data_IF_439785288044
#
_entry.id   IF_439785288044
#
_cell.length_a   1.000
_cell.length_b   1.000
_cell.length_c   1.000
_cell.angle_alpha   90.00
_cell.angle_beta   90.00
_cell.angle_gamma   90.00
#
_symmetry.space_group_name_H-M   'P 1'
#
loop_
_entity.id
_entity.type
_entity.pdbx_description
1 polymer ?
#
# COMPACT_ATOMS: atom_id res chain seq x y z
N UNK A 1 16.63 13.78 18.93
CA UNK A 1 15.30 14.60 18.48
C UNK A 1 15.92 14.94 16.83
N UNK A 2 16.63 15.69 16.32
CA UNK A 2 16.82 16.12 15.26
C UNK A 2 17.24 14.76 14.06
N UNK A 3 17.64 13.72 14.43
CA UNK A 3 18.16 12.87 14.07
C UNK A 3 16.66 11.55 13.46
N UNK A 4 16.03 12.04 14.50
CA UNK A 4 14.70 11.09 14.18
C UNK A 4 13.16 12.11 13.25
N UNK A 5 13.75 13.38 13.35
CA UNK A 5 12.66 14.31 12.09
C UNK A 5 13.79 13.66 11.09
N UNK A 6 14.98 13.86 11.18
CA UNK A 6 15.34 13.57 9.67
C UNK A 6 15.17 12.14 8.95
N UNK A 7 14.07 11.28 10.35
CA UNK A 7 14.40 10.34 9.82
C UNK A 7 12.54 10.05 9.14
N UNK A 8 12.06 10.99 9.15
CA UNK A 8 10.67 11.21 9.23
C UNK A 8 9.58 10.73 10.13
N UNK A 9 10.03 10.83 11.77
CA UNK A 9 9.08 10.37 12.21
C UNK A 9 8.10 11.20 12.64
N UNK A 10 8.56 12.17 12.08
CA UNK A 10 7.49 13.44 12.94
C UNK A 10 7.64 14.07 14.03
N UNK A 11 7.40 15.69 14.20
CA UNK A 11 7.81 16.46 15.40
C UNK A 11 7.36 15.80 17.09
N UNK A 12 6.46 15.39 17.01
CA UNK A 12 6.01 15.08 18.45
C UNK A 12 5.81 13.23 18.50
N UNK A 13 6.15 12.81 17.86
CA UNK A 13 7.27 11.19 18.41
C UNK A 13 8.44 11.32 18.21
N UNK A 14 8.61 11.84 17.74
CA UNK A 14 10.48 12.64 18.10
C UNK A 14 10.42 12.82 18.88
N UNK A 15 9.75 13.46 19.96
CA UNK A 15 9.67 14.75 21.26
C UNK A 15 9.83 13.07 21.91
N UNK A 16 8.68 12.37 22.01
CA UNK A 16 8.42 11.50 22.59
C UNK A 16 9.06 10.41 22.74
N UNK A 17 9.90 9.86 21.42
CA UNK A 17 11.44 9.13 21.74
C UNK A 17 12.34 9.02 22.47
N UNK A 18 12.44 10.90 22.53
CA UNK A 18 13.74 11.64 23.12
C UNK A 18 13.25 11.98 24.43
N UNK A 19 11.90 11.69 25.50
CA UNK A 19 11.94 11.96 26.64
C UNK A 19 12.25 10.68 26.97
N UNK A 20 11.51 9.33 26.41
CA UNK A 20 11.44 8.26 26.78
C UNK A 20 13.65 7.51 27.16
N UNK A 21 14.11 7.93 25.92
CA UNK A 21 15.15 7.73 26.44
C UNK A 21 16.24 8.93 27.19
N UNK A 22 15.84 10.37 27.31
CA UNK A 22 15.89 11.28 28.60
C UNK A 22 15.87 10.40 29.85
N UNK A 23 14.61 9.73 30.13
CA UNK A 23 14.18 9.32 31.39
C UNK A 23 14.80 8.18 32.28
N UNK A 24 15.38 7.06 30.49
CA UNK A 24 16.74 6.07 31.12
C UNK A 24 17.99 6.64 31.70
N UNK A 25 18.71 8.10 31.18
CA UNK A 25 19.82 8.43 31.27
C UNK A 25 19.94 8.99 32.76
N UNK A 26 18.92 9.00 33.40
CA UNK A 26 19.40 9.69 34.71
C UNK A 26 19.95 8.96 35.52
N UNK A 27 19.87 7.75 35.90
CA UNK A 27 20.42 6.80 36.53
C UNK A 27 21.35 6.11 36.54
N UNK A 28 22.13 5.63 35.34
CA UNK A 28 23.23 4.86 34.92
C UNK A 28 23.92 5.16 33.83
N UNK A 29 23.25 6.18 32.78
CA UNK A 29 24.37 6.35 31.46
C UNK A 29 23.23 5.23 30.94
N UNK A 30 22.87 5.22 29.83
CA UNK A 30 21.94 4.47 28.79
C UNK A 30 22.89 4.33 27.74
N UNK A 31 22.89 2.46 27.82
CA UNK A 31 23.66 1.92 26.59
C UNK A 31 23.14 2.10 25.20
N UNK A 32 23.60 2.19 23.91
CA UNK A 32 23.16 2.28 22.53
C UNK A 32 22.10 1.57 22.28
N UNK A 33 22.28 0.05 22.95
CA UNK A 33 21.26 -1.17 22.32
C UNK A 33 20.06 -0.82 23.61
N UNK A 34 19.92 0.05 24.43
CA UNK A 34 19.21 0.11 25.30
C UNK A 34 17.93 1.22 24.26
N UNK A 35 18.89 1.91 23.80
CA UNK A 35 18.23 3.38 23.07
C UNK A 35 17.71 3.09 21.84
N UNK A 36 18.03 2.05 21.35
CA UNK A 36 17.87 1.17 20.20
C UNK A 36 16.50 0.10 20.76
N UNK A 37 16.55 -0.57 22.19
CA UNK A 37 15.10 -1.20 22.49
C UNK A 37 13.85 -0.45 22.87
N UNK A 38 14.28 0.96 22.98
CA UNK A 38 13.48 1.78 23.58
C UNK A 38 12.33 2.27 22.13
N UNK A 39 13.41 2.95 21.26
CA UNK A 39 13.32 3.00 20.17
C UNK A 39 12.15 1.86 19.24
N UNK A 40 12.66 0.81 19.48
CA UNK A 40 11.61 -0.43 18.79
C UNK A 40 10.36 -0.24 19.39
N UNK A 41 10.29 -0.58 21.07
CA UNK A 41 9.30 -0.04 21.49
C UNK A 41 8.48 1.16 21.81
N UNK A 42 8.86 2.37 21.27
CA UNK A 42 8.10 3.22 20.77
C UNK A 42 7.39 3.42 19.35
N UNK A 43 7.84 2.76 18.36
CA UNK A 43 7.76 2.97 16.79
C UNK A 43 6.71 1.71 17.20
N UNK A 44 7.08 0.36 17.35
CA UNK A 44 5.73 -1.05 17.75
C UNK A 44 4.57 -0.41 18.23
N UNK A 45 4.76 0.76 19.68
CA UNK A 45 3.46 1.07 19.84
C UNK A 45 2.31 1.99 19.16
N UNK A 46 3.00 2.96 18.24
CA UNK A 46 2.87 3.64 17.57
C UNK A 46 2.17 3.16 16.46
N UNK A 47 2.55 1.81 15.76
CA UNK A 47 2.27 1.36 14.55
C UNK A 47 1.43 0.25 14.76
N UNK A 48 0.95 -0.40 15.97
CA UNK A 48 0.24 -1.56 16.67
C UNK A 48 -1.31 -1.39 16.01
N UNK A 49 -1.90 -0.17 16.38
CA UNK A 49 -3.22 -0.06 16.06
C UNK A 49 -3.43 0.05 14.53
N UNK A 50 -2.76 -0.09 13.49
CA UNK A 50 -2.18 0.42 11.90
C UNK A 50 -2.27 -0.78 11.55
N UNK A 51 -1.29 -2.10 12.71
CA UNK A 51 -0.87 -3.16 11.56
C UNK A 51 -2.40 -4.04 11.30
N UNK A 52 -3.08 -4.03 10.75
CA UNK A 52 -4.07 -4.90 10.31
C UNK A 52 -4.08 -5.62 9.12
N UNK A 53 -4.17 -6.97 9.13
CA UNK A 53 -4.46 -7.45 7.62
C UNK A 53 -5.23 -7.28 7.01
N UNK A 54 -5.14 -7.13 5.89
CA UNK A 54 -6.21 -7.38 3.88
C UNK A 54 -6.92 -8.76 4.55
N UNK A 55 -8.48 -8.36 4.97
CA UNK A 55 -9.26 -9.69 4.81
C UNK A 55 -10.12 -9.59 3.42
N UNK A 56 -10.13 -10.64 2.73
CA UNK A 56 -10.89 -10.94 1.87
C UNK A 56 -12.47 -11.55 2.31
N UNK A 57 -13.41 -11.02 2.57
CA UNK A 57 -14.66 -11.05 2.58
C UNK A 57 -15.24 -12.16 1.31
N UNK A 58 -15.36 -13.36 1.65
CA UNK A 58 -15.41 -14.40 0.75
C UNK A 58 -17.15 -14.27 -0.04
N UNK A 59 -17.93 -13.87 0.70
CA UNK A 59 -19.65 -13.38 0.74
C UNK A 59 -19.49 -12.29 -0.26
N UNK A 60 -18.42 -11.43 -1.24
CA UNK A 60 -18.27 -11.16 -1.85
C UNK A 60 -17.40 -11.53 -3.30
N UNK A 61 -18.34 -11.84 -4.35
CA UNK A 61 -17.73 -12.49 -5.91
C UNK A 61 -17.95 -11.76 -6.73
N UNK A 62 -16.79 -11.41 -7.51
CA UNK A 62 -14.88 -11.00 -6.85
C UNK A 62 -15.69 -10.14 -5.82
N UNK A 63 -14.62 -9.84 -4.66
CA UNK A 63 -13.83 -8.94 -4.05
C UNK A 63 -13.23 -8.18 -4.86
N UNK A 64 -13.56 -6.91 -4.60
CA UNK A 64 -13.11 -5.38 -5.66
C UNK A 64 -11.86 -4.86 -5.01
N UNK A 65 -10.52 -5.26 -5.22
CA UNK A 65 -9.89 -4.26 -4.65
C UNK A 65 -8.88 -3.49 -6.25
N UNK A 66 -9.28 -2.08 -5.72
CA UNK A 66 -9.11 -1.25 -6.58
C UNK A 66 -7.21 -0.10 -5.83
N UNK A 67 -6.22 0.05 -6.68
CA UNK A 67 -5.09 0.43 -6.39
C UNK A 67 -4.75 1.56 -7.12
N UNK A 68 -4.63 2.10 -6.07
CA UNK A 68 -4.38 3.84 -6.38
C UNK A 68 -2.96 4.16 -6.07
N UNK A 69 -2.18 5.25 -6.65
CA UNK A 69 -1.08 5.89 -5.98
C UNK A 69 -0.16 6.84 -7.54
N UNK A 70 0.68 6.92 -7.19
CA UNK A 70 1.38 7.97 -7.96
C UNK A 70 2.54 7.16 -8.80
N UNK A 71 2.99 7.57 -10.03
CA UNK A 71 3.37 7.08 -10.91
C UNK A 71 4.77 6.24 -10.27
N UNK A 72 5.48 5.07 -10.30
CA UNK A 72 6.59 4.48 -9.84
C UNK A 72 6.38 4.59 -8.15
N UNK A 73 4.97 4.24 -8.08
CA UNK A 73 4.48 3.59 -6.42
C UNK A 73 5.14 2.64 -6.42
N UNK A 74 5.24 1.68 -7.52
CA UNK A 74 5.12 -0.01 -7.12
C UNK A 74 3.25 -0.55 -7.67
N UNK A 75 2.70 0.07 -7.81
CA UNK A 75 0.81 -0.52 -7.66
C UNK A 75 0.89 -1.49 -8.79
N UNK A 76 1.39 -1.93 -9.82
CA UNK A 76 1.22 -2.73 -10.84
C UNK A 76 2.34 -4.26 -10.10
N UNK A 77 3.48 -3.92 -9.94
CA UNK A 77 4.34 -4.71 -9.16
C UNK A 77 3.49 -5.32 -8.06
N UNK A 78 2.96 -4.28 -7.51
CA UNK A 78 2.03 -4.91 -5.95
C UNK A 78 1.45 -5.79 -6.48
N UNK A 79 0.45 -5.42 -7.46
CA UNK A 79 -0.71 -6.54 -8.05
C UNK A 79 -0.43 -7.43 -8.48
N UNK A 80 0.55 -7.53 -9.12
CA UNK A 80 1.51 -8.85 -9.21
C UNK A 80 1.96 -9.81 -8.29
N UNK A 81 2.27 -9.59 -6.94
CA UNK A 81 2.74 -10.01 -5.73
C UNK A 81 1.57 -10.45 -5.02
N UNK A 82 0.18 -9.52 -5.02
CA UNK A 82 -0.84 -9.79 -4.46
C UNK A 82 -1.36 -11.14 -5.13
N UNK A 83 -1.21 -10.92 -6.42
CA UNK A 83 -2.19 -11.66 -7.33
C UNK A 83 -1.79 -13.28 -6.81
N UNK A 84 -0.57 -13.30 -6.84
CA UNK A 84 0.33 -14.88 -6.61
C UNK A 84 0.35 -15.35 -5.00
N UNK A 85 0.31 -14.23 -3.81
CA UNK A 85 -0.13 -14.20 -2.31
C UNK A 85 -1.53 -14.93 -2.39
N UNK A 86 -2.71 -14.44 -3.03
CA UNK A 86 -4.03 -14.77 -3.29
C UNK A 86 -4.33 -16.20 -3.21
N UNK A 87 -3.13 -16.66 -4.85
CA UNK A 87 -3.26 -18.09 -5.18
C UNK A 87 -3.08 -18.79 -4.52
N UNK A 88 -1.81 -18.53 -3.95
CA UNK A 88 -1.16 -19.22 -2.90
C UNK A 88 -2.30 -19.93 -1.70
N UNK A 89 -3.20 -18.84 -1.39
CA UNK A 89 -4.31 -19.52 -0.74
C UNK A 89 -5.31 -20.06 -0.94
N UNK A 90 -5.40 -20.32 -2.34
CA UNK A 90 -6.31 -21.13 -2.93
C UNK A 90 -7.80 -20.18 -3.64
N UNK A 91 -7.40 -18.80 -3.82
CA UNK A 91 -8.46 -17.71 -4.36
C UNK A 91 -8.14 -17.74 -5.99
N UNK A 92 -9.40 -17.78 -6.89
CA UNK A 92 -9.23 -17.10 -8.35
C UNK A 92 -9.10 -15.68 -8.30
N UNK A 93 -8.21 -14.95 -9.11
CA UNK A 93 -7.98 -14.07 -9.39
C UNK A 93 -7.89 -13.78 -10.48
N UNK A 94 -8.20 -12.67 -10.68
CA UNK A 94 -8.51 -11.70 -11.73
C UNK A 94 -7.70 -10.55 -12.02
N UNK A 95 -7.15 -10.05 -12.95
CA UNK A 95 -6.13 -8.55 -13.37
C UNK A 95 -7.09 -7.41 -14.43
N UNK A 96 -7.29 -6.36 -13.77
CA UNK A 96 -7.36 -5.28 -14.86
C UNK A 96 -6.42 -4.06 -14.63
N UNK A 97 -6.12 -4.13 -16.19
CA UNK A 97 -5.08 -3.07 -16.82
C UNK A 97 -5.64 -1.81 -17.44
N UNK A 98 -6.34 -1.09 -15.43
CA UNK A 98 -6.84 0.22 -15.44
C UNK A 98 -5.88 1.60 -16.02
N UNK A 99 -4.03 1.45 -15.93
CA UNK A 99 -3.61 2.25 -16.33
C UNK A 99 -3.52 2.48 -17.87
N UNK A 100 -4.79 2.65 -18.54
CA UNK A 100 -4.37 2.68 -19.83
C UNK A 100 -3.72 3.99 -20.76
N UNK A 101 -3.68 4.61 -19.86
CA UNK A 101 -2.39 5.63 -20.76
C UNK A 101 -0.90 5.27 -21.18
N UNK A 102 -0.62 4.05 -20.11
CA UNK A 102 1.09 3.55 -20.08
C UNK A 102 0.90 2.30 -20.89
N UNK A 103 1.16 2.42 -22.71
CA UNK A 103 1.36 0.86 -23.15
C UNK A 103 2.29 -0.37 -22.14
N UNK A 104 3.67 0.28 -21.66
CA UNK A 104 4.47 -0.52 -20.61
C UNK A 104 3.87 -0.66 -19.19
N UNK A 105 2.98 -0.28 -18.73
CA UNK A 105 2.42 -0.54 -17.50
C UNK A 105 0.87 -1.78 -17.95
N UNK A 106 0.44 -1.36 -18.81
CA UNK A 106 -0.64 -2.47 -19.61
C UNK A 106 0.26 -4.13 -19.70
N UNK A 107 1.48 -3.79 -20.39
CA UNK A 107 2.20 -5.03 -20.72
C UNK A 107 3.06 -5.33 -19.46
N UNK A 108 3.68 -4.30 -18.56
CA UNK A 108 3.92 -5.55 -17.31
C UNK A 108 3.03 -5.81 -16.51
N UNK A 109 1.38 -5.59 -16.53
CA UNK A 109 0.76 -6.40 -15.93
C UNK A 109 0.56 -7.96 -16.69
N UNK A 110 0.50 -7.97 -17.65
CA UNK A 110 0.20 -8.59 -18.92
C UNK A 110 1.47 -9.71 -18.58
N UNK A 111 2.46 -9.49 -18.25
CA UNK A 111 3.98 -10.23 -17.86
C UNK A 111 3.66 -10.86 -16.58
N UNK A 112 2.91 -10.00 -15.56
CA UNK A 112 2.55 -10.86 -13.80
C UNK A 112 1.46 -11.80 -14.07
N UNK A 113 0.42 -11.43 -15.30
CA UNK A 113 -0.66 -12.50 -15.48
C UNK A 113 0.13 -13.51 -15.80
N UNK A 114 0.62 -13.35 -16.77
CA UNK A 114 1.34 -14.82 -17.36
C UNK A 114 2.41 -15.70 -16.59
N UNK A 115 2.95 -14.88 -15.68
CA UNK A 115 3.72 -14.99 -14.44
C UNK A 115 3.11 -16.14 -13.28
N UNK A 116 2.09 -15.65 -12.78
CA UNK A 116 1.08 -15.88 -11.92
C UNK A 116 -0.06 -16.61 -12.64
N UNK A 117 0.16 -16.86 -13.67
CA UNK A 117 -1.24 -18.37 -14.40
C UNK A 117 -2.68 -17.17 -13.90
N UNK A 118 -2.74 -16.11 -14.02
CA UNK A 118 -3.69 -15.48 -13.37
C UNK A 118 -3.76 -14.13 -14.94
N UNK A 119 -5.63 -14.23 -15.28
CA UNK A 119 -6.38 -14.05 -15.82
C UNK A 119 -6.24 -12.25 -16.34
N UNK A 120 -5.41 -11.67 -17.48
CA UNK A 120 -5.78 -10.16 -17.03
C UNK A 120 -6.78 -9.93 -18.23
N UNK A 121 -7.56 -8.56 -18.12
CA UNK A 121 -8.58 -8.03 -18.62
C UNK A 121 -7.77 -6.35 -18.98
N UNK A 122 -7.76 -6.35 -20.21
CA UNK A 122 -6.75 -5.19 -21.02
C UNK A 122 -7.32 -4.48 -21.89
N UNK A 123 -7.05 -3.36 -22.12
CA UNK A 123 -7.80 -2.26 -23.45
C UNK A 123 -6.66 -2.27 -24.64
N UNK A 124 -6.95 -1.47 -25.85
CA UNK A 124 -5.87 -0.75 -26.21
C UNK A 124 -5.83 0.73 -25.71
N UNK A 125 -3.91 1.06 -25.92
CA UNK A 125 -3.55 2.32 -25.30
C UNK A 125 -4.55 3.29 -25.18
N UNK A 126 -5.15 3.98 -24.11
CA UNK A 126 -5.86 5.26 -24.01
C UNK A 126 -7.48 4.96 -24.02
N UNK A 127 -7.43 3.65 -23.92
CA UNK A 127 -8.64 3.03 -23.50
C UNK A 127 -9.41 3.66 -22.27
N UNK A 128 -11.18 3.86 -22.27
CA UNK A 128 -12.10 4.10 -21.38
C UNK A 128 -11.42 3.00 -19.99
N UNK A 129 -10.61 3.74 -18.95
CA UNK A 129 -10.45 2.80 -17.47
C UNK A 129 -11.35 2.52 -16.77
N UNK A 130 -12.26 3.34 -17.00
CA UNK A 130 -13.74 2.91 -16.17
C UNK A 130 -14.54 1.70 -17.11
N UNK A 131 -14.68 2.03 -18.38
CA UNK A 131 -15.60 0.86 -18.98
C UNK A 131 -14.49 -0.41 -18.61
N UNK A 132 -13.01 -0.91 -18.93
CA UNK A 132 -12.44 -1.63 -18.64
C UNK A 132 -12.49 -2.15 -17.21
N UNK A 133 -12.72 -1.42 -16.41
CA UNK A 133 -13.13 -2.00 -14.78
C UNK A 133 -14.55 -2.19 -15.03
N UNK A 134 -15.51 -1.73 -15.32
CA UNK A 134 -16.74 -2.75 -15.68
C UNK A 134 -16.29 -3.93 -16.82
N UNK A 135 -16.25 -3.69 -17.40
CA UNK A 135 -16.32 -4.93 -18.39
C UNK A 135 -15.26 -6.27 -17.54
N UNK A 136 -14.61 -5.83 -16.80
CA UNK A 136 -13.48 -6.81 -15.69
C UNK A 136 -14.36 -7.22 -14.76
N UNK A 137 -15.06 -6.50 -14.02
CA UNK A 137 -15.98 -7.08 -12.94
C UNK A 137 -17.09 -7.17 -13.71
N UNK A 138 -17.91 -7.82 -14.70
CA UNK A 138 -18.68 -8.34 -15.81
C UNK A 138 -18.49 -9.74 -15.46
N UNK A 139 -16.58 -9.65 -16.14
CA UNK A 139 -16.45 -10.88 -16.57
C UNK A 139 -16.22 -11.66 -15.33
N UNK A 140 -15.02 -11.24 -14.52
CA UNK A 140 -15.26 -11.69 -13.31
C UNK A 140 -16.15 -12.59 -12.38
N UNK A 141 -17.50 -11.80 -12.47
CA UNK A 141 -18.79 -12.30 -11.93
C UNK A 141 -18.98 -13.31 -12.70
N UNK A 142 -19.25 -13.53 -13.76
CA UNK A 142 -19.74 -14.62 -14.91
C UNK A 142 -18.64 -15.86 -14.93
N UNK A 143 -17.30 -15.80 -14.62
CA UNK A 143 -16.32 -16.95 -14.46
C UNK A 143 -16.18 -17.39 -13.10
N UNK A 144 -17.05 -16.87 -11.75
CA UNK A 144 -17.09 -16.90 -10.59
C UNK A 144 -15.72 -16.94 -9.40
N UNK A 145 -14.71 -15.80 -10.10
CA UNK A 145 -13.91 -14.92 -9.71
C UNK A 145 -13.87 -14.91 -8.34
N UNK A 146 -12.88 -14.70 -7.60
CA UNK A 146 -13.05 -14.56 -6.03
C UNK A 146 -12.74 -12.79 -5.95
N UNK A 147 -11.71 -12.91 -6.42
CA UNK A 147 -11.19 -11.50 -6.29
C UNK A 147 -10.48 -10.70 -7.55
N UNK A 148 -11.08 -9.60 -7.74
CA UNK A 148 -10.54 -8.78 -8.99
C UNK A 148 -9.85 -8.00 -8.79
N UNK A 149 -8.39 -7.59 -9.62
CA UNK A 149 -7.09 -6.55 -8.89
C UNK A 149 -7.50 -5.60 -10.08
N UNK A 150 -7.96 -4.44 -9.43
CA UNK A 150 -7.66 -3.49 -10.65
C UNK A 150 -6.43 -2.40 -10.65
N UNK A 151 -5.52 -2.13 -11.57
CA UNK A 151 -4.68 -1.27 -11.45
C UNK A 151 -5.21 -0.15 -11.81
N UNK A 152 -4.59 1.11 -11.52
CA UNK A 152 -5.34 2.65 -12.31
C UNK A 152 -3.71 3.40 -12.56
N UNK A 153 -4.06 4.46 -13.38
CA UNK A 153 -3.00 5.52 -13.87
C UNK A 153 -2.42 6.14 -12.29
N UNK A 154 -1.55 7.21 -12.82
CA UNK A 154 -0.45 7.74 -11.78
C UNK A 154 -0.05 8.44 -11.70
N UNK A 155 -0.63 9.32 -12.50
CA UNK A 155 -0.23 10.77 -13.39
C UNK A 155 -0.53 11.73 -12.55
N UNK A 156 0.41 12.17 -11.25
CA UNK A 156 0.24 13.12 -10.47
C UNK A 156 0.33 14.59 -10.69
N UNK A 157 1.29 14.54 -12.00
CA UNK A 157 1.11 16.07 -12.92
C UNK A 157 -0.13 16.54 -13.37
N UNK A 158 -1.10 15.96 -13.81
CA UNK A 158 -2.34 15.83 -13.96
C UNK A 158 -3.56 15.20 -12.91
N UNK A 159 -3.26 16.17 -11.61
CA UNK A 159 -3.71 15.65 -10.36
C UNK A 159 -5.61 15.83 -10.69
N UNK A 160 -5.96 16.75 -10.96
CA UNK A 160 -7.30 17.05 -11.86
C UNK A 160 -7.66 15.78 -12.63
N UNK A 161 -7.37 15.67 -13.75
CA UNK A 161 -7.80 14.03 -14.28
C UNK A 161 -7.15 13.28 -14.00
N UNK A 162 -6.89 12.70 -13.04
CA UNK A 162 -6.37 11.75 -12.48
C UNK A 162 -7.38 11.15 -11.23
N UNK A 163 -7.58 12.26 -10.91
CA UNK A 163 -8.72 12.62 -9.82
C UNK A 163 -10.24 11.92 -10.10
N UNK A 164 -10.71 12.80 -11.00
CA UNK A 164 -11.79 12.40 -12.22
C UNK A 164 -11.94 10.97 -12.60
N UNK A 165 -10.77 10.67 -12.83
CA UNK A 165 -10.88 9.08 -13.73
C UNK A 165 -11.21 8.47 -12.62
N UNK A 166 -10.19 8.44 -11.46
CA UNK A 166 -10.84 7.39 -10.13
C UNK A 166 -12.20 7.60 -10.05
N UNK A 167 -12.16 8.69 -9.34
CA UNK A 167 -13.69 8.76 -9.34
C UNK A 167 -14.92 8.13 -10.41
N UNK A 168 -14.49 8.27 -11.66
CA UNK A 168 -15.41 7.57 -12.53
C UNK A 168 -15.13 5.95 -12.85
N UNK A 169 -14.06 5.42 -12.08
CA UNK A 169 -13.58 4.36 -12.17
C UNK A 169 -15.18 3.40 -11.42
N UNK A 170 -14.89 4.26 -10.19
CA UNK A 170 -15.42 3.74 -8.90
C UNK A 170 -17.13 3.88 -8.99
N UNK A 171 -17.76 5.00 -9.86
CA UNK A 171 -18.99 5.51 -9.84
C UNK A 171 -19.16 4.53 -10.69
N UNK A 172 -18.49 3.73 -11.57
CA UNK A 172 -18.86 2.92 -12.73
C UNK A 172 -19.41 1.86 -12.60
N UNK A 173 -17.84 0.94 -11.55
CA UNK A 173 -18.12 -0.38 -11.40
C UNK A 173 -19.39 -0.59 -10.14
N UNK A 174 -19.50 0.74 -9.70
CA UNK A 174 -20.87 0.46 -8.41
C UNK A 174 -22.01 0.49 -9.36
N UNK A 175 -22.08 0.72 -10.41
CA UNK A 175 -23.59 0.17 -11.22
C UNK A 175 -23.32 -1.19 -11.28
N UNK A 176 -22.62 -2.05 -11.18
CA UNK A 176 -22.57 -3.81 -10.98
C UNK A 176 -22.47 -4.05 -9.26
N UNK A 177 -21.70 -3.38 -9.14
CA UNK A 177 -21.81 -4.20 -7.19
C UNK A 177 -21.53 -2.51 -6.40
N UNK A 178 -23.07 -1.72 -6.13
CA UNK A 178 -23.25 -0.36 -5.25
C UNK A 178 -22.09 -0.70 -3.99
N UNK A 179 -21.62 -1.78 -3.70
CA UNK A 179 -20.47 -1.74 -2.74
C UNK A 179 -18.54 -1.64 -3.07
N UNK A 180 -18.69 -1.80 -3.98
CA UNK A 180 -17.39 -2.31 -4.81
C UNK A 180 -17.03 -0.55 -4.77
N UNK A 181 -15.18 -0.55 -5.15
CA UNK A 181 -14.43 -1.18 -4.50
C UNK A 181 -14.72 -1.72 -2.89
N UNK A 182 -14.17 -3.19 -2.64
CA UNK A 182 -14.36 -3.24 -1.33
C UNK A 182 -13.36 -3.17 -0.58
N UNK A 183 -11.87 -2.95 -1.33
CA UNK A 183 -10.83 -2.56 -0.61
C UNK A 183 -10.34 -1.42 -1.69
N UNK A 184 -9.87 0.01 -1.57
CA UNK A 184 -9.19 0.88 -1.67
C UNK A 184 -7.76 0.81 -1.28
N UNK A 185 -6.56 0.39 -1.76
CA UNK A 185 -5.09 0.07 -1.66
C UNK A 185 -4.37 1.64 -2.14
N UNK A 186 -3.79 2.00 -0.91
CA UNK A 186 -3.13 3.36 -1.53
C UNK A 186 -1.26 2.65 -1.30
N UNK A 187 -0.59 2.91 -2.54
CA UNK A 187 0.25 2.16 -2.82
C UNK A 187 1.49 3.43 -2.67
N UNK A 188 2.57 3.75 -1.59
CA UNK A 188 3.33 4.43 -1.48
C UNK A 188 4.50 3.96 -1.53
N UNK A 189 5.40 5.10 -2.01
CA UNK A 189 6.98 5.10 -2.22
C UNK A 189 8.13 5.40 -0.69
N UNK A 190 8.31 4.64 0.33
CA UNK A 190 8.89 5.35 1.57
C UNK A 190 9.95 6.10 1.08
N UNK A 191 10.23 5.86 -0.39
CA UNK A 191 11.92 7.22 -0.32
C UNK A 191 11.22 8.67 -0.39
N UNK A 192 9.84 8.70 -0.98
CA UNK A 192 8.78 10.27 -1.26
C UNK A 192 9.25 10.49 0.80
N UNK A 193 9.51 10.30 1.33
CA UNK A 193 9.05 10.73 3.05
C UNK A 193 7.96 11.51 3.20
N UNK A 194 8.06 12.78 4.05
CA UNK A 194 6.92 13.39 4.18
C UNK A 194 5.77 14.00 3.02
N UNK A 195 6.31 13.63 1.52
CA UNK A 195 5.50 13.32 0.67
C UNK A 195 4.56 13.23 0.89
N UNK A 196 4.55 11.89 1.66
CA UNK A 196 3.43 10.81 1.16
C UNK A 196 2.16 11.11 1.97
N UNK A 197 2.43 11.91 3.17
CA UNK A 197 1.43 12.73 4.12
C UNK A 197 0.31 12.98 2.73
N UNK A 198 0.99 13.98 2.07
CA UNK A 198 0.13 15.18 1.05
C UNK A 198 -1.06 14.11 -0.48
N UNK A 199 -0.09 12.97 -0.41
CA UNK A 199 -0.80 11.84 -1.03
C UNK A 199 -1.92 11.42 -0.54
N UNK A 200 -1.86 10.54 0.38
CA UNK A 200 -3.06 10.36 1.33
C UNK A 200 -4.07 11.57 1.24
N UNK A 201 -3.98 12.52 1.63
CA UNK A 201 -4.73 13.36 1.40
C UNK A 201 -5.25 13.24 0.25
N UNK A 202 -4.83 13.82 -0.41
CA UNK A 202 -5.03 13.57 -2.28
C UNK A 202 -5.81 12.60 -2.66
N UNK A 203 -5.54 11.18 -2.33
CA UNK A 203 -6.32 10.09 -2.89
C UNK A 203 -7.32 10.01 -2.17
N UNK A 204 -7.29 10.53 -0.97
CA UNK A 204 -8.59 10.10 0.00
C UNK A 204 -9.31 10.57 -0.22
N UNK A 205 -9.35 11.97 -1.06
CA UNK A 205 -10.46 13.01 -1.67
C UNK A 205 -11.34 12.47 -2.89
N UNK A 206 -10.57 11.60 -3.60
CA UNK A 206 -11.47 11.01 -4.79
C UNK A 206 -11.61 9.81 -4.82
N UNK A 207 -11.16 8.82 -3.63
CA UNK A 207 -11.19 7.36 -3.80
C UNK A 207 -11.41 7.12 -2.21
N UNK A 208 -12.33 5.96 -2.05
CA UNK A 208 -12.40 5.29 -0.64
C UNK A 208 -11.79 4.96 0.14
N UNK A 209 -10.16 5.36 0.22
CA UNK A 209 -8.90 4.79 0.92
C UNK A 209 -9.07 3.93 2.03
N UNK A 210 -8.92 2.78 1.68
CA UNK A 210 -9.19 1.50 2.98
C UNK A 210 -7.95 1.28 4.05
N UNK A 211 -6.38 0.93 3.08
CA UNK A 211 -5.63 0.53 3.98
C UNK A 211 -4.32 1.40 2.51
N UNK A 212 -3.32 1.09 2.86
CA UNK A 212 -2.26 1.62 3.06
C UNK A 212 -0.93 0.08 2.49
N UNK A 213 -0.12 0.30 1.21
CA UNK A 213 1.20 -0.94 0.94
C UNK A 213 2.29 0.14 1.01
N UNK A 214 3.09 -0.15 1.49
CA UNK A 214 4.38 1.01 1.89
C UNK A 214 5.62 0.12 0.80
N UNK A 215 6.06 0.64 -0.16
CA UNK A 215 6.99 -0.03 -0.89
C UNK A 215 8.47 0.27 -1.11
N UNK A 216 9.49 -0.01 -1.35
CA UNK A 216 11.08 0.43 -1.24
C UNK A 216 11.56 0.56 -0.35
N UNK A 217 10.96 -0.14 0.93
CA UNK A 217 11.67 0.14 2.44
C UNK A 217 13.39 -0.21 2.33
N UNK A 218 13.76 -1.65 1.44
CA UNK A 218 15.14 -1.81 1.52
C UNK A 218 15.50 -0.75 0.74
N UNK A 219 15.54 0.08 0.24
CA UNK A 219 15.58 1.56 -0.14
C UNK A 219 16.24 2.89 0.54
N UNK A 220 15.63 2.86 1.80
CA UNK A 220 15.50 3.91 2.42
C UNK A 220 15.29 3.25 3.99
N UNK A 221 16.86 4.75 4.52
CA UNK A 221 16.52 5.24 6.06
C UNK A 221 15.19 5.57 6.58
N UNK A 222 14.40 6.16 5.83
CA UNK A 222 13.02 6.99 5.87
C UNK A 222 11.90 6.23 6.58
N UNK A 223 12.02 4.90 7.31
CA UNK A 223 10.74 4.37 7.84
C UNK A 223 9.89 4.89 8.51
N UNK A 224 10.22 6.30 9.41
CA UNK A 224 9.67 6.80 10.25
C UNK A 224 8.25 7.63 9.70
N UNK A 225 8.65 7.37 8.22
CA UNK A 225 7.31 7.94 7.40
C UNK A 225 5.88 7.32 7.99
N UNK A 226 5.90 6.04 8.28
CA UNK A 226 5.01 4.69 8.33
C UNK A 226 4.32 5.51 9.61
N UNK A 227 5.06 5.53 10.76
CA UNK A 227 4.97 6.40 11.72
C UNK A 227 3.74 7.42 12.27
N UNK A 228 4.68 8.61 10.83
CA UNK A 228 3.77 9.78 10.97
C UNK A 228 2.09 9.76 9.92
N UNK A 229 2.50 8.68 9.00
CA UNK A 229 1.09 7.98 8.61
C UNK A 229 0.58 7.35 9.25
N UNK A 230 0.28 6.33 9.76
CA UNK A 230 -0.38 5.86 11.16
C UNK A 230 -1.00 7.02 12.43
N UNK A 231 -0.20 7.90 12.43
CA UNK A 231 -0.73 8.88 13.40
C UNK A 231 -1.43 9.79 12.89
N UNK A 232 -1.49 9.96 11.92
CA UNK A 232 -2.24 11.44 10.95
C UNK A 232 -3.20 10.66 10.47
N UNK A 233 -3.43 9.60 9.71
CA UNK A 233 -4.27 8.77 9.31
C UNK A 233 -4.93 8.17 9.97
N UNK A 234 -4.31 6.78 10.74
CA UNK A 234 -5.00 6.07 11.16
C UNK A 234 -5.50 5.10 10.42
N UNK A 235 -5.20 4.60 8.94
CA UNK A 235 -5.15 3.54 8.17
C UNK A 235 -4.60 2.38 8.25
N UNK A 236 -5.32 1.54 8.19
CA UNK A 236 -4.63 -0.01 7.95
C UNK A 236 -3.47 0.05 6.89
N UNK A 237 -2.41 -0.97 7.58
CA UNK A 237 -1.09 -0.77 6.61
C UNK A 237 -1.22 -1.83 6.39
N UNK A 238 -1.44 -2.91 5.46
CA UNK A 238 -1.74 -3.88 5.02
C UNK A 238 -0.54 -4.78 4.59
N UNK A 239 0.45 -4.10 3.67
CA UNK A 239 1.99 -4.89 3.29
C UNK A 239 2.87 -3.92 3.31
N UNK A 240 3.77 -4.46 3.67
CA UNK A 240 5.11 -3.67 2.98
C UNK A 240 6.02 -4.45 1.84
N UNK A 241 7.03 -3.51 1.14
CA UNK A 241 7.42 -4.31 -0.01
C UNK A 241 9.16 -3.86 0.20
N UNK A 242 9.72 -4.84 0.30
CA UNK A 242 11.21 -5.03 1.29
C UNK A 242 12.31 -5.23 0.00
N UNK A 243 11.88 -5.57 -1.33
CA UNK A 243 12.26 -5.79 -2.37
C UNK A 243 11.55 -5.81 -3.70
N UNK A 244 12.61 -6.83 -4.74
CA UNK A 244 11.76 -6.40 -6.44
C UNK A 244 11.40 -7.98 -6.47
N UNK A 245 11.96 -8.89 -5.46
CA UNK A 245 11.16 -10.44 -5.96
C UNK A 245 9.80 -10.76 -5.70
N UNK A 246 9.34 -11.87 -5.57
CA UNK A 246 7.95 -11.94 -5.61
C UNK A 246 7.27 -12.03 -4.46
N UNK A 247 8.42 -12.90 -3.90
CA UNK A 247 8.16 -13.02 -2.30
C UNK A 247 8.33 -11.59 -1.16
N UNK A 248 8.87 -10.61 -1.81
CA UNK A 248 9.02 -9.25 -0.88
C UNK A 248 8.07 -8.62 -0.91
N UNK A 249 6.41 -8.79 -0.66
CA UNK A 249 5.45 -8.36 -0.57
C UNK A 249 5.11 -9.03 1.35
N UNK A 250 5.34 -8.64 2.22
CA UNK A 250 5.32 -8.68 3.06
C UNK A 250 4.00 -8.75 4.13
N UNK A 251 3.33 -9.27 4.67
CA UNK A 251 2.42 -8.26 5.44
C UNK A 251 2.97 -7.50 6.43
N UNK A 252 2.41 -6.73 6.83
CA UNK A 252 2.86 -5.60 7.53
C UNK A 252 2.64 -6.07 9.16
N UNK A 253 4.21 -6.13 10.00
CA UNK A 253 4.15 -6.80 11.18
C UNK A 253 4.63 -5.27 11.99
N UNK A 254 3.98 -4.87 12.94
CA UNK A 254 4.73 -3.74 13.74
C UNK A 254 5.87 -3.71 14.47
N UNK A 255 6.00 -4.99 15.21
CA UNK A 255 6.92 -5.47 15.82
C UNK A 255 8.36 -5.57 15.28
N UNK A 256 7.64 -6.27 14.18
CA UNK A 256 9.24 -6.15 13.35
C UNK A 256 10.10 -5.28 12.27
N UNK A 257 9.20 -4.71 11.71
CA UNK A 257 9.67 -2.89 11.13
C UNK A 257 10.15 -2.47 12.48
N UNK A 258 8.56 -2.16 13.64
CA UNK A 258 9.78 -1.36 14.38
C UNK A 258 11.87 -2.31 15.18
N UNK A 259 11.81 -3.22 15.10
CA UNK A 259 13.33 -4.01 15.30
C UNK A 259 14.23 -3.30 14.24
N UNK A 260 13.24 -3.62 13.10
CA UNK A 260 14.16 -3.16 11.68
C UNK A 260 14.82 -1.99 11.69
N UNK A 261 13.71 -1.05 12.20
CA UNK A 261 14.15 0.60 12.35
C UNK A 261 15.34 0.37 13.33
N UNK A 262 14.99 0.26 14.23
CA UNK A 262 15.98 0.33 15.49
C UNK A 262 16.79 -0.35 15.45
N UNK A 263 17.27 -1.33 14.09
CA UNK A 263 18.47 -1.56 13.84
C UNK A 263 18.65 -3.26 15.09
N UNK A 264 17.45 -3.91 15.55
CA UNK A 264 17.87 -4.67 16.11
C UNK A 264 17.21 -6.19 14.69
N UNK A 265 18.23 -7.58 15.96
CA UNK A 265 17.62 -8.29 14.66
C UNK A 265 16.37 -9.23 14.67
N UNK A 266 15.85 -9.76 13.54
CA UNK A 266 14.28 -10.38 13.64
C UNK A 266 14.43 -11.32 15.01
N UNK A 267 13.61 -11.58 15.80
CA UNK A 267 13.78 -12.86 16.67
C UNK A 267 13.52 -14.20 16.24
#
# INVERSE_FOLDING_TARGET
EDALIQADFGLETAMRISEAVGKGRYEKGISPDEVRAILATEVERALEPVAIPLTIDASKKPFVILTVGVNGAGKTTTLGKLALKLKAEGRSVMLAAGDTFRAAAIDQLKVWGARTGTPVVSGAQGADAAGLAFDALKRARAEGIDVLLIDTAGRLQNKTGLMAELEKIIRVIAKLDPEAPHATLLVLDATVGQNALSQVELFSQAAPVSGLVMTKLDGTARGGILVALAKKFGLPVHFIGVGEGVEDLEPFAARDFARAIAGLEKD
#
